data_IF_026515432636
#
_entry.id   IF_026515432636
#
_cell.length_a   1.000
_cell.length_b   1.000
_cell.length_c   1.000
_cell.angle_alpha   90.00
_cell.angle_beta   90.00
_cell.angle_gamma   90.00
#
_symmetry.space_group_name_H-M   'P 1'
#
loop_
_entity.id
_entity.type
_entity.pdbx_description
1 polymer ?
#
# COMPACT_ATOMS: atom_id res chain seq x y z
N UNK A 1 17.40 0.49 -16.46
CA UNK A 1 16.03 0.63 -17.41
C UNK A 1 15.38 1.72 -16.54
N UNK A 2 14.77 3.04 -17.20
CA UNK A 2 13.87 3.79 -16.53
C UNK A 2 14.35 5.32 -15.97
N UNK A 3 16.21 5.09 -16.33
CA UNK A 3 17.12 6.25 -15.89
C UNK A 3 17.67 6.99 -16.98
N UNK A 4 17.19 7.26 -18.36
CA UNK A 4 17.74 6.96 -19.71
C UNK A 4 17.02 8.57 -20.18
N UNK A 5 16.97 9.27 -19.29
CA UNK A 5 16.45 10.52 -19.46
C UNK A 5 14.94 10.97 -18.46
N UNK A 6 14.48 12.38 -19.21
CA UNK A 6 12.95 12.68 -19.09
C UNK A 6 11.99 12.10 -19.54
N UNK A 7 11.90 11.89 -20.69
CA UNK A 7 10.92 10.58 -20.89
C UNK A 7 10.60 8.96 -20.23
N UNK A 8 11.67 8.80 -19.50
CA UNK A 8 11.94 7.63 -18.58
C UNK A 8 11.39 7.57 -17.62
N UNK A 9 11.34 6.55 -17.00
CA UNK A 9 11.01 6.33 -15.23
C UNK A 9 10.11 4.64 -15.20
N UNK A 10 9.84 4.48 -14.17
CA UNK A 10 9.21 3.55 -13.68
C UNK A 10 8.12 3.41 -12.68
N UNK A 11 7.14 2.32 -12.61
CA UNK A 11 6.55 2.18 -11.28
C UNK A 11 5.75 1.35 -11.41
N UNK A 12 4.96 1.07 -10.19
CA UNK A 12 3.87 0.12 -9.58
C UNK A 12 2.78 -0.26 -9.78
N UNK A 13 1.84 -1.13 -10.06
CA UNK A 13 0.45 -0.25 -10.36
C UNK A 13 -0.60 -1.23 -9.88
N UNK A 14 -1.92 -1.30 -9.46
CA UNK A 14 -2.60 -1.95 -9.10
C UNK A 14 -3.87 -1.96 -10.45
N UNK A 15 -4.26 -2.60 -11.10
CA UNK A 15 -5.18 -2.86 -11.77
C UNK A 15 -6.77 -2.32 -11.03
N UNK A 16 -6.54 -2.38 -9.72
CA UNK A 16 -7.78 -2.12 -8.70
C UNK A 16 -7.35 -1.66 -7.23
N UNK A 17 -8.17 -0.76 -7.10
CA UNK A 17 -7.75 -0.06 -5.49
C UNK A 17 -7.62 -1.64 -4.61
N UNK A 18 -6.08 -1.81 -3.87
CA UNK A 18 -6.27 -2.71 -3.73
C UNK A 18 -6.67 -2.53 -1.82
N UNK A 19 -7.43 -1.52 -1.37
CA UNK A 19 -8.19 -1.32 -0.12
C UNK A 19 -9.40 -1.67 -0.26
N UNK A 20 -10.20 -0.95 -1.49
CA UNK A 20 -11.57 -0.85 -1.91
C UNK A 20 -12.21 -2.04 -2.71
N UNK A 21 -11.62 -2.53 -3.69
CA UNK A 21 -11.70 -3.75 -4.60
C UNK A 21 -12.41 -2.63 -5.83
N UNK A 22 -12.19 -1.14 -5.59
CA UNK A 22 -12.87 -0.45 -6.74
C UNK A 22 -11.86 -0.62 -7.91
N UNK A 23 -12.70 -0.33 -9.67
CA UNK A 23 -12.24 -0.77 -10.59
C UNK A 23 -11.31 0.66 -11.10
N UNK A 24 -10.17 1.31 -10.31
CA UNK A 24 -9.30 2.01 -10.29
C UNK A 24 -8.34 1.71 -10.13
N UNK A 25 -7.57 2.09 -11.14
CA UNK A 25 -6.15 2.18 -11.13
C UNK A 25 -5.30 2.92 -9.95
N UNK A 26 -4.91 2.29 -9.15
CA UNK A 26 -3.78 2.41 -7.88
C UNK A 26 -2.47 2.41 -8.37
N UNK A 27 -1.37 3.32 -7.96
CA UNK A 27 0.24 2.98 -7.73
C UNK A 27 0.66 4.06 -7.98
N UNK A 28 2.67 3.88 -7.95
CA UNK A 28 3.27 4.78 -7.64
C UNK A 28 4.34 4.94 -8.79
N UNK A 29 4.65 6.34 -9.31
CA UNK A 29 5.30 6.63 -10.65
C UNK A 29 6.79 7.37 -9.92
N UNK A 30 7.70 6.94 -10.72
CA UNK A 30 8.72 7.28 -10.79
C UNK A 30 9.57 8.13 -11.45
N UNK A 31 9.91 9.15 -12.56
CA UNK A 31 9.99 9.77 -13.46
C UNK A 31 11.72 9.73 -13.12
N UNK A 32 12.27 9.34 -14.14
CA UNK A 32 13.97 9.25 -14.78
C UNK A 32 14.54 8.10 -13.25
N UNK A 33 14.20 6.96 -12.92
CA UNK A 33 14.45 6.33 -11.80
C UNK A 33 14.41 4.78 -12.23
N UNK A 34 15.12 3.77 -11.58
CA UNK A 34 15.00 2.10 -11.20
C UNK A 34 13.77 1.82 -10.69
N UNK A 35 13.38 0.44 -10.44
CA UNK A 35 12.53 -0.26 -10.23
C UNK A 35 12.52 0.05 -8.59
N UNK A 36 14.06 -0.02 -8.43
CA UNK A 36 14.76 -0.52 -6.98
C UNK A 36 14.46 1.26 -6.15
N UNK A 37 14.30 2.18 -7.02
CA UNK A 37 14.08 3.31 -6.43
C UNK A 37 12.60 3.32 -6.09
N UNK A 38 11.23 2.74 -6.51
CA UNK A 38 10.16 2.75 -6.48
C UNK A 38 9.86 1.88 -4.42
N UNK A 39 10.68 0.94 -4.64
CA UNK A 39 10.80 -0.10 -3.75
C UNK A 39 11.23 -0.14 -2.75
N UNK A 40 12.23 0.66 -2.95
CA UNK A 40 12.85 0.79 -1.59
C UNK A 40 12.38 2.20 -0.99
N UNK A 41 11.41 3.28 -1.22
CA UNK A 41 11.16 4.13 -0.36
C UNK A 41 11.65 5.18 -0.31
N UNK A 42 13.03 5.57 -0.62
CA UNK A 42 14.17 6.01 -0.81
C UNK A 42 13.81 7.46 -1.59
N UNK A 43 13.20 7.48 -2.38
CA UNK A 43 12.89 8.45 -3.59
C UNK A 43 11.31 8.68 -3.32
N UNK A 44 10.52 9.77 -3.33
CA UNK A 44 9.29 10.70 -3.09
C UNK A 44 8.42 10.15 -4.65
N UNK A 45 7.89 9.28 -4.37
CA UNK A 45 6.81 8.51 -5.81
C UNK A 45 5.80 9.69 -6.14
N UNK A 46 5.53 9.63 -6.73
CA UNK A 46 3.99 10.80 -7.49
C UNK A 46 2.90 9.17 -8.11
N UNK A 47 1.65 9.66 -7.82
CA UNK A 47 0.85 9.20 -7.92
C UNK A 47 0.41 8.96 -9.44
N UNK A 48 0.13 7.74 -9.82
CA UNK A 48 0.18 7.08 -11.32
C UNK A 48 -0.94 7.96 -11.88
N UNK A 49 -1.49 8.99 -11.43
CA UNK A 49 -2.32 9.50 -12.25
C UNK A 49 -0.88 10.72 -13.07
N UNK A 50 0.05 11.13 -12.51
CA UNK A 50 1.35 12.55 -12.91
C UNK A 50 1.73 11.08 -14.34
N UNK A 51 1.89 10.00 -14.33
CA UNK A 51 2.44 9.08 -15.44
C UNK A 51 0.70 9.49 -16.53
N UNK A 52 0.12 9.43 -16.20
CA UNK A 52 -1.11 9.29 -16.95
C UNK A 52 -0.99 10.29 -17.82
N UNK A 53 -1.04 12.09 -17.11
CA UNK A 53 -1.03 13.19 -17.83
C UNK A 53 0.74 13.48 -18.56
N UNK A 54 1.75 13.10 -17.90
CA UNK A 54 2.79 13.09 -18.56
C UNK A 54 3.27 12.40 -19.61
N UNK A 55 2.66 10.79 -20.13
CA UNK A 55 3.16 9.77 -20.62
C UNK A 55 1.22 9.04 -21.32
N UNK A 56 0.84 10.01 -22.10
CA UNK A 56 -0.63 9.45 -22.31
C UNK A 56 -0.89 8.67 -23.05
N UNK A 57 0.15 8.20 -23.89
CA UNK A 57 0.07 7.20 -25.01
C UNK A 57 0.70 5.97 -24.00
N UNK A 58 1.79 6.01 -23.19
CA UNK A 58 2.04 4.82 -22.83
C UNK A 58 1.03 4.13 -21.33
N UNK A 59 0.55 5.37 -20.88
CA UNK A 59 -0.78 4.53 -20.20
C UNK A 59 -1.58 4.57 -20.36
N UNK A 60 -2.38 4.56 -22.18
CA UNK A 60 -3.62 4.13 -22.09
C UNK A 60 -3.02 2.47 -22.82
N UNK A 61 -1.94 2.24 -23.40
CA UNK A 61 -0.97 1.26 -23.73
C UNK A 61 -1.25 0.60 -22.38
N UNK A 62 -1.06 0.95 -21.06
CA UNK A 62 -0.63 0.14 -19.69
C UNK A 62 -1.59 -0.11 -19.57
N UNK A 63 -3.35 0.48 -19.57
CA UNK A 63 -4.32 0.44 -19.67
C UNK A 63 -4.82 -1.32 -19.88
N UNK A 64 -4.53 -1.49 -21.02
CA UNK A 64 -5.07 -2.43 -21.80
C UNK A 64 -4.25 -3.57 -21.58
N UNK A 65 -2.95 -3.52 -21.23
CA UNK A 65 -2.14 -4.51 -20.51
C UNK A 65 -3.07 -5.21 -19.12
N UNK A 66 -3.28 -4.15 -18.60
CA UNK A 66 -3.71 -4.08 -17.12
C UNK A 66 -4.96 -5.13 -16.89
N UNK A 67 -5.75 -4.60 -18.05
CA UNK A 67 -7.23 -5.42 -18.19
C UNK A 67 -6.83 -7.20 -19.03
N UNK A 68 -5.89 -6.99 -19.73
CA UNK A 68 -5.35 -8.25 -20.57
C UNK A 68 -4.83 -9.33 -19.01
N UNK A 69 -4.40 -8.35 -18.33
CA UNK A 69 -3.39 -9.33 -17.34
C UNK A 69 -4.76 -9.75 -16.37
N UNK A 70 -5.66 -9.13 -15.72
CA UNK A 70 -7.09 -8.94 -15.11
C UNK A 70 -7.78 -10.68 -15.58
N UNK A 71 -7.86 -10.33 -16.39
CA UNK A 71 -8.97 -12.02 -17.42
C UNK A 71 -7.55 -12.92 -17.25
N UNK A 72 -6.41 -12.95 -17.41
CA UNK A 72 -5.37 -13.75 -17.78
C UNK A 72 -5.14 -14.35 -16.19
N UNK A 73 -5.08 -13.72 -15.34
CA UNK A 73 -4.47 -14.16 -13.65
C UNK A 73 -6.28 -14.45 -13.41
N UNK A 74 -7.46 -14.17 -14.14
CA UNK A 74 -8.49 -14.10 -13.39
C UNK A 74 -9.01 -13.54 -11.91
N UNK A 75 -7.88 -12.55 -11.96
CA UNK A 75 -8.03 -11.41 -10.73
C UNK A 75 -7.46 -10.38 -10.97
N UNK A 76 -7.63 -9.66 -10.05
CA UNK A 76 -6.61 -8.02 -10.22
C UNK A 76 -5.26 -8.91 -10.18
N UNK A 77 -4.46 -7.33 -10.46
CA UNK A 77 -3.06 -7.61 -10.53
C UNK A 77 -1.91 -6.49 -10.32
N UNK A 78 -1.12 -6.64 -9.86
CA UNK A 78 0.33 -5.49 -9.18
C UNK A 78 0.91 -5.60 -10.49
N UNK A 79 1.36 -4.80 -11.00
CA UNK A 79 2.18 -4.70 -12.22
C UNK A 79 3.33 -4.01 -12.03
N UNK A 80 5.00 -4.27 -12.29
CA UNK A 80 5.85 -3.65 -12.51
C UNK A 80 6.28 -3.40 -13.69
N UNK A 81 6.37 -1.98 -14.15
CA UNK A 81 6.44 -1.25 -15.69
C UNK A 81 7.70 -0.15 -15.29
N UNK A 82 8.05 -0.12 -16.52
CA UNK A 82 9.08 1.06 -16.84
C UNK A 82 9.07 1.62 -18.37
N UNK A 83 9.35 2.62 -18.00
CA UNK A 83 9.08 3.59 -19.56
C UNK A 83 10.43 3.68 -19.94
N UNK A 84 10.96 3.58 -21.00
CA UNK A 84 12.32 3.53 -21.94
C UNK A 84 11.77 4.94 -22.91
N UNK A 85 12.55 5.69 -22.75
CA UNK A 85 12.40 6.41 -23.95
C UNK A 85 10.79 6.89 -24.75
N UNK A 86 9.74 6.93 -23.79
CA UNK A 86 8.60 6.91 -23.77
C UNK A 86 7.62 5.27 -24.44
N UNK A 87 8.65 4.09 -24.03
CA UNK A 87 8.40 3.17 -24.90
C UNK A 87 8.01 2.27 -23.43
N UNK A 88 6.66 1.95 -23.08
CA UNK A 88 6.28 0.69 -22.11
C UNK A 88 6.81 -0.14 -22.25
N UNK A 89 7.33 -1.02 -21.30
CA UNK A 89 7.93 -2.43 -20.81
C UNK A 89 7.30 -2.63 -19.76
N UNK A 90 6.37 -3.66 -19.57
CA UNK A 90 6.47 -4.70 -18.23
C UNK A 90 7.24 -5.61 -17.65
N UNK A 91 7.34 -5.50 -16.52
CA UNK A 91 8.83 -5.98 -16.17
C UNK A 91 8.12 -7.34 -15.47
N UNK A 92 7.07 -7.37 -14.61
CA UNK A 92 6.14 -8.49 -13.96
C UNK A 92 4.51 -8.09 -13.30
N UNK A 93 4.34 -9.34 -13.40
CA UNK A 93 3.04 -9.10 -13.29
C UNK A 93 2.53 -10.55 -12.22
N UNK A 94 1.63 -10.08 -11.20
CA UNK A 94 1.43 -11.35 -10.12
C UNK A 94 -0.35 -10.95 -9.73
N UNK A 95 -0.73 -11.75 -8.92
CA UNK A 95 -1.90 -11.33 -8.17
C UNK A 95 -1.77 -10.35 -7.12
N UNK A 96 -2.91 -9.24 -7.63
CA UNK A 96 -2.59 -8.26 -6.31
C UNK A 96 -2.61 -8.34 -4.67
N UNK A 97 -2.04 -8.19 -3.79
CA UNK A 97 -2.03 -8.28 -2.62
C UNK A 97 -3.40 -6.87 -1.93
N UNK A 98 -4.30 -7.35 -1.39
CA UNK A 98 -5.54 -6.63 -1.15
C UNK A 98 -5.92 -6.93 0.23
N UNK A 99 -6.58 -5.98 0.81
CA UNK A 99 -7.76 -6.29 1.82
C UNK A 99 -8.77 -7.32 1.46
N UNK A 100 -9.27 -8.45 2.72
CA UNK A 100 -10.37 -8.57 2.76
C UNK A 100 -11.81 -7.96 2.37
N UNK A 101 -11.95 -7.01 2.18
CA UNK A 101 -13.01 -6.00 1.80
C UNK A 101 -13.11 -5.83 0.13
N UNK A 102 -11.77 -5.57 -0.13
CA UNK A 102 -11.40 -5.87 -1.47
C UNK A 102 -11.16 -6.75 -2.22
N UNK A 103 -11.10 -8.27 -1.97
CA UNK A 103 -11.12 -9.02 -2.15
C UNK A 103 -12.99 -9.66 -2.35
N UNK A 104 -13.35 -9.49 -1.38
CA UNK A 104 -14.73 -9.86 -1.49
C UNK A 104 -15.55 -9.31 -2.66
N UNK A 105 -15.07 -8.11 -2.75
CA UNK A 105 -15.73 -6.90 -3.81
C UNK A 105 -14.96 -7.24 -5.39
N UNK A 106 -14.14 -7.74 -5.30
CA UNK A 106 -13.64 -8.22 -6.88
C UNK A 106 -13.99 -9.57 -6.76
N UNK A 107 -14.13 -10.63 -5.94
CA UNK A 107 -14.90 -11.63 -6.71
C UNK A 107 -16.20 -11.75 -6.88
N UNK A 108 -16.68 -10.88 -6.30
CA UNK A 108 -18.75 -10.32 -6.69
C UNK A 108 -18.45 -10.01 -8.29
N UNK A 109 -17.31 -8.80 -8.19
CA UNK A 109 -17.24 -7.99 -9.27
C UNK A 109 -17.44 -9.39 -10.66
N UNK A 110 -15.78 -9.96 -10.71
CA UNK A 110 -15.29 -10.80 -11.45
C UNK A 110 -16.60 -12.04 -11.88
N UNK A 111 -17.14 -12.36 -10.49
CA UNK A 111 -17.85 -13.34 -11.04
C UNK A 111 -19.59 -12.95 -11.91
N UNK A 112 -19.61 -11.68 -11.85
CA UNK A 112 -20.88 -11.20 -12.61
C UNK A 112 -20.68 -10.83 -13.94
N UNK A 113 -19.50 -10.95 -14.13
CA UNK A 113 -18.86 -10.41 -15.39
C UNK A 113 -18.39 -11.62 -16.25
N UNK A 114 -18.48 -11.31 -17.47
CA UNK A 114 -18.61 -12.50 -18.87
C UNK A 114 -17.45 -12.57 -19.32
N UNK A 115 -16.75 -12.00 -18.97
CA UNK A 115 -15.09 -11.79 -19.25
C UNK A 115 -14.69 -12.82 -18.70
N UNK A 116 -15.10 -12.85 -17.35
CA UNK A 116 -14.24 -13.74 -16.69
C UNK A 116 -14.78 -14.94 -16.20
N UNK A 117 -13.94 -16.47 -16.33
CA UNK A 117 -13.94 -17.26 -16.15
C UNK A 117 -14.54 -17.78 -14.45
N UNK A 118 -14.42 -16.92 -13.56
CA UNK A 118 -14.94 -17.13 -12.17
C UNK A 118 -16.35 -17.51 -11.58
N UNK A 119 -16.58 -18.79 -11.27
CA UNK A 119 -17.66 -18.89 -11.33
C UNK A 119 -18.50 -18.54 -9.53
N UNK A 120 -19.54 -18.32 -9.45
CA UNK A 120 -19.93 -18.18 -8.09
C UNK A 120 -19.61 -19.12 -6.73
N UNK A 121 -19.66 -20.15 -7.12
CA UNK A 121 -18.70 -21.18 -6.14
C UNK A 121 -17.55 -20.72 -5.80
N UNK A 122 -16.61 -20.84 -6.39
CA UNK A 122 -14.84 -20.55 -6.79
C UNK A 122 -15.01 -18.50 -5.78
N UNK A 123 -15.77 -17.85 -6.04
CA UNK A 123 -15.92 -16.10 -6.05
C UNK A 123 -16.34 -16.61 -4.56
N UNK A 124 -17.32 -17.62 -3.86
CA UNK A 124 -17.94 -17.71 -2.72
C UNK A 124 -16.71 -17.98 -1.69
N UNK A 125 -16.09 -18.99 -2.55
CA UNK A 125 -14.96 -19.73 -1.64
C UNK A 125 -13.33 -18.26 -1.57
N UNK A 126 -13.16 -18.08 -2.01
CA UNK A 126 -12.06 -16.75 -1.89
C UNK A 126 -12.82 -15.55 -1.06
N UNK A 127 -14.07 -15.30 -1.08
CA UNK A 127 -14.62 -14.51 0.46
C UNK A 127 -14.47 -14.93 1.53
N UNK A 128 -15.16 -16.22 1.61
CA UNK A 128 -14.82 -16.68 2.94
C UNK A 128 -13.69 -16.74 3.32
N UNK A 129 -12.71 -17.26 2.97
CA UNK A 129 -11.13 -17.20 3.07
C UNK A 129 -10.49 -16.27 3.45
N UNK A 130 -10.97 -15.14 2.96
CA UNK A 130 -11.00 -13.45 3.55
C UNK A 130 -11.31 -13.06 4.50
N UNK A 131 -12.81 -13.45 4.76
CA UNK A 131 -13.67 -12.93 5.74
C UNK A 131 -12.99 -13.84 6.54
N UNK A 132 -12.60 -14.58 6.75
CA UNK A 132 -11.70 -15.66 8.15
C UNK A 132 -10.73 -14.50 8.74
N UNK A 133 -9.96 -14.05 8.38
CA UNK A 133 -9.29 -12.89 8.74
C UNK A 133 -9.49 -11.67 8.54
N UNK A 134 -11.06 -11.18 8.94
CA UNK A 134 -11.54 -10.21 9.33
C UNK A 134 -11.24 -9.53 10.60
N UNK A 135 -10.52 -8.98 11.77
CA UNK A 135 -10.94 -8.40 12.98
C UNK A 135 -12.04 -7.81 12.86
N UNK A 136 -12.66 -7.45 13.77
CA UNK A 136 -14.45 -6.70 14.47
C UNK A 136 -13.62 -5.21 14.16
N UNK A 137 -14.38 -4.92 13.48
CA UNK A 137 -14.66 -3.29 12.87
C UNK A 137 -14.72 -2.46 14.10
N UNK A 138 -13.57 -1.57 14.23
CA UNK A 138 -13.38 -0.93 15.06
C UNK A 138 -13.87 0.71 14.71
N UNK A 139 -14.62 1.44 15.74
CA UNK A 139 -15.27 3.11 14.88
C UNK A 139 -14.67 3.53 15.71
N UNK A 140 -13.75 4.99 15.37
CA UNK A 140 -13.82 5.67 15.47
C UNK A 140 -15.27 6.77 16.42
N UNK A 141 -15.11 6.75 17.40
CA UNK A 141 -16.22 7.36 18.41
C UNK A 141 -15.86 9.00 17.98
N UNK A 142 -16.68 9.75 16.73
CA UNK A 142 -16.27 11.18 16.21
C UNK A 142 -16.23 12.42 17.37
N UNK A 143 -14.90 13.10 17.72
CA UNK A 143 -14.87 14.10 18.57
C UNK A 143 -14.45 15.60 17.97
N UNK A 144 -14.14 16.16 18.57
CA UNK A 144 -13.32 17.43 17.69
C UNK A 144 -12.17 17.55 17.59
N UNK A 145 -11.71 16.18 17.99
CA UNK A 145 -9.78 16.04 17.57
C UNK A 145 -9.57 16.16 15.87
N UNK A 146 -8.58 17.26 15.65
CA UNK A 146 -7.95 17.26 14.59
C UNK A 146 -6.91 16.60 14.21
N UNK A 147 -6.41 16.10 13.19
CA UNK A 147 -5.08 14.94 12.75
C UNK A 147 -4.02 15.61 12.95
N UNK A 148 -3.29 14.91 13.42
CA UNK A 148 -1.57 15.67 13.47
C UNK A 148 -1.01 15.34 12.06
N UNK A 149 -1.80 14.90 11.61
CA UNK A 149 -1.02 14.64 10.15
C UNK A 149 -1.94 13.57 9.32
N UNK A 150 -1.54 13.61 8.20
CA UNK A 150 -2.36 12.75 6.85
C UNK A 150 -1.46 12.28 6.17
N UNK A 151 -1.95 10.91 5.83
CA UNK A 151 -1.03 10.18 4.57
C UNK A 151 -1.63 9.24 3.72
N UNK A 152 -1.31 8.46 3.12
CA UNK A 152 -1.89 6.98 2.15
C UNK A 152 -2.55 5.92 3.27
N UNK A 153 -4.11 5.76 3.02
CA UNK A 153 -4.17 4.63 3.67
C UNK A 153 -3.73 3.68 3.13
N UNK A 154 -2.74 2.72 3.49
CA UNK A 154 -2.40 1.99 2.84
C UNK A 154 -2.77 0.23 3.19
N UNK A 155 -3.65 0.38 4.55
CA UNK A 155 -4.14 -0.91 4.77
C UNK A 155 -5.19 -0.25 5.59
N UNK A 156 -6.92 -1.18 5.80
CA UNK A 156 -7.54 -0.38 6.19
C UNK A 156 -8.08 -0.84 7.59
N UNK A 157 -8.18 -0.01 8.58
CA UNK A 157 -8.59 -0.45 10.08
C UNK A 157 -8.17 0.95 10.53
N UNK A 158 -8.33 0.61 12.04
CA UNK A 158 -7.99 1.52 13.31
C UNK A 158 -7.22 0.87 14.62
N UNK A 159 -6.12 1.59 14.47
CA UNK A 159 -5.31 1.43 15.56
C UNK A 159 -4.95 2.70 16.54
N UNK A 160 -4.50 1.99 17.61
CA UNK A 160 -4.35 2.73 19.48
C UNK A 160 -3.30 1.74 19.62
N UNK A 161 -2.49 2.62 20.60
CA UNK A 161 -1.35 2.44 20.92
C UNK A 161 -0.49 3.29 21.47
N UNK A 162 0.63 2.59 21.98
CA UNK A 162 2.22 3.17 22.56
C UNK A 162 2.46 3.49 21.28
N UNK A 163 2.91 5.32 20.91
CA UNK A 163 3.83 5.54 20.05
C UNK A 163 5.38 4.70 20.48
N UNK A 164 5.82 3.78 19.47
CA UNK A 164 7.29 3.08 18.92
C UNK A 164 7.93 3.38 17.97
N UNK A 165 9.13 3.60 18.22
CA UNK A 165 10.35 4.17 16.90
C UNK A 165 10.90 2.88 16.31
N UNK A 166 11.47 1.98 16.91
CA UNK A 166 11.99 0.67 16.63
C UNK A 166 11.37 -0.12 16.54
N UNK A 167 11.78 -1.97 16.00
CA UNK A 167 10.85 -3.26 16.11
C UNK A 167 11.30 -3.73 17.74
N UNK A 168 12.78 -3.04 18.17
CA UNK A 168 13.10 -3.84 19.23
C UNK A 168 12.25 -3.14 20.50
N UNK A 169 12.02 -2.12 20.52
CA UNK A 169 11.05 -1.19 21.31
C UNK A 169 9.74 -1.77 21.36
N UNK A 170 8.85 -1.91 20.32
CA UNK A 170 7.87 -2.56 19.94
C UNK A 170 7.41 -3.69 20.39
N UNK A 171 8.67 -5.14 20.26
CA UNK A 171 8.58 -6.20 21.06
C UNK A 171 8.45 -6.43 22.41
N UNK A 172 9.35 -5.54 22.65
CA UNK A 172 9.70 -4.84 24.61
C UNK A 172 8.35 -4.68 24.85
N UNK A 173 8.10 -3.23 24.15
CA UNK A 173 6.41 -2.77 25.05
C UNK A 173 5.28 -4.19 24.73
N UNK A 174 5.32 -4.71 23.54
CA UNK A 174 4.09 -5.49 23.25
C UNK A 174 4.16 -7.31 24.57
N UNK A 175 5.51 -7.21 24.58
CA UNK A 175 5.76 -8.52 25.74
C UNK A 175 5.11 -8.09 27.00
N UNK A 176 5.39 -6.76 27.42
CA UNK A 176 4.54 -6.39 28.34
C UNK A 176 3.28 -6.33 28.65
N UNK A 177 2.05 -6.78 26.96
CA UNK A 177 1.03 -6.91 27.02
C UNK A 177 0.47 -5.59 26.60
N UNK A 178 1.40 -4.13 26.07
CA UNK A 178 0.80 -3.32 25.91
C UNK A 178 0.77 -3.01 24.12
N UNK A 179 -0.56 -2.34 24.03
CA UNK A 179 -0.99 -2.15 22.44
C UNK A 179 0.06 -1.42 21.66
N UNK A 180 0.40 -1.21 20.50
CA UNK A 180 1.93 -0.38 20.07
C UNK A 180 1.73 0.15 18.87
N UNK A 181 1.98 1.48 17.94
CA UNK A 181 2.07 1.89 17.11
C UNK A 181 3.17 2.02 16.62
N UNK A 182 3.99 1.20 15.53
CA UNK A 182 5.46 1.29 15.19
C UNK A 182 5.19 2.62 14.08
N UNK A 183 6.13 3.69 14.76
CA UNK A 183 6.45 4.93 13.70
C UNK A 183 7.48 4.63 13.11
N UNK A 184 8.16 4.29 11.74
CA UNK A 184 9.28 5.10 11.68
C UNK A 184 8.84 6.01 10.32
N UNK A 185 10.50 6.35 10.03
CA UNK A 185 10.53 7.21 8.71
C UNK A 185 10.01 6.27 7.42
N UNK A 186 10.50 5.08 7.06
CA UNK A 186 10.00 3.47 6.29
C UNK A 186 10.32 2.77 6.75
N UNK A 187 9.74 1.61 6.53
CA UNK A 187 9.80 0.48 7.31
C UNK A 187 10.65 -0.52 6.32
N UNK A 188 11.51 -1.10 6.54
CA UNK A 188 12.31 -2.40 5.85
C UNK A 188 12.61 -4.07 6.24
N UNK A 189 12.58 -5.04 5.81
CA UNK A 189 12.71 -6.54 5.80
C UNK A 189 13.26 -6.73 7.35
N UNK A 190 13.96 -6.08 7.87
CA UNK A 190 14.48 -5.84 9.15
C UNK A 190 13.47 -5.54 10.17
N UNK A 191 12.42 -4.60 10.13
CA UNK A 191 11.22 -4.38 10.87
C UNK A 191 10.40 -5.41 11.15
N UNK A 192 10.02 -6.52 10.30
CA UNK A 192 8.91 -7.23 10.35
C UNK A 192 8.58 -7.60 11.64
N UNK A 193 9.81 -8.31 12.29
CA UNK A 193 9.48 -8.62 14.23
C UNK A 193 8.51 -7.50 14.84
N UNK A 194 8.70 -6.02 14.31
CA UNK A 194 8.49 -4.97 15.41
C UNK A 194 7.07 -4.94 14.98
N UNK A 195 6.64 -5.21 13.48
CA UNK A 195 5.51 -4.94 12.76
C UNK A 195 4.66 -6.12 12.80
N UNK A 196 5.24 -7.07 13.44
CA UNK A 196 3.90 -8.15 13.75
C UNK A 196 3.20 -8.39 15.12
N UNK A 197 4.13 -7.19 16.18
CA UNK A 197 3.56 -7.24 17.29
C UNK A 197 2.97 -6.20 17.52
N UNK A 198 2.82 -4.39 16.43
CA UNK A 198 2.10 -3.75 16.51
C UNK A 198 0.74 -4.26 15.90
N UNK A 199 0.12 -3.25 16.75
CA UNK A 199 -1.72 -2.99 16.09
C UNK A 199 -1.60 -1.91 14.96
N UNK A 200 -0.77 -1.20 14.93
CA UNK A 200 -0.63 -0.10 13.48
C UNK A 200 0.72 0.41 13.17
N UNK A 201 0.84 0.55 11.46
CA UNK A 201 1.77 1.03 11.16
C UNK A 201 1.84 3.05 10.54
N UNK A 202 2.73 3.48 11.28
CA UNK A 202 2.60 5.08 10.75
C UNK A 202 4.52 5.07 9.89
N UNK A 203 4.11 5.69 8.68
CA UNK A 203 5.64 6.00 8.20
C UNK A 203 5.27 7.47 7.30
N UNK A 204 6.51 8.32 7.52
CA UNK A 204 6.71 9.55 6.79
C UNK A 204 6.84 9.51 5.80
N UNK A 205 7.97 8.46 4.68
CA UNK A 205 7.99 8.23 3.90
C UNK A 205 7.06 6.72 3.31
N UNK A 206 6.91 6.20 1.90
CA UNK A 206 6.87 5.23 1.19
C UNK A 206 5.46 5.58 0.66
N UNK A 207 4.80 4.84 -0.34
CA UNK A 207 3.60 4.95 -1.07
C UNK A 207 3.00 3.69 -1.06
N UNK A 208 1.69 3.38 -1.93
CA UNK A 208 0.80 2.36 -1.79
C UNK A 208 1.66 0.56 -2.55
N UNK A 209 2.86 0.99 -2.40
CA UNK A 209 3.83 -0.40 -2.73
C UNK A 209 4.87 -0.33 -1.91
N UNK A 210 5.01 0.98 -0.96
CA UNK A 210 6.21 0.72 0.15
C UNK A 210 6.09 -0.56 0.91
N UNK A 211 7.47 -1.43 1.20
CA UNK A 211 7.20 -2.22 2.39
C UNK A 211 6.35 -2.31 3.46
N UNK A 212 5.93 -1.43 3.91
CA UNK A 212 5.17 -0.70 5.13
C UNK A 212 3.41 -1.35 4.86
N UNK A 213 3.40 -0.63 4.03
CA UNK A 213 1.98 -0.48 3.21
C UNK A 213 2.25 -2.56 2.38
N UNK A 214 3.05 -3.11 1.47
CA UNK A 214 2.40 -4.19 1.05
C UNK A 214 2.41 -5.43 2.22
N UNK A 215 3.02 -5.74 3.19
CA UNK A 215 3.27 -6.04 4.17
C UNK A 215 1.81 -6.02 5.45
N UNK A 216 1.81 -4.61 5.14
CA UNK A 216 0.29 -4.37 6.04
C UNK A 216 -0.86 -4.59 5.71
N UNK A 217 -0.78 -4.74 4.34
CA UNK A 217 -2.41 -5.21 3.99
C UNK A 217 -1.96 -6.88 3.87
N UNK A 218 -0.72 -7.94 3.67
CA UNK A 218 -0.85 -8.92 3.58
C UNK A 218 -1.14 -9.79 5.00
N UNK A 219 -0.90 -9.05 5.95
CA UNK A 219 -1.28 -9.11 7.44
C UNK A 219 -2.77 -8.50 7.93
N UNK A 220 -3.72 -7.49 7.37
CA UNK A 220 -4.59 -6.89 7.68
C UNK A 220 -4.25 -5.71 8.71
N UNK A 221 -3.20 -5.35 8.87
CA UNK A 221 -2.48 -4.15 9.92
C UNK A 221 -3.33 -2.99 9.19
N UNK A 222 -3.84 -2.00 9.92
CA UNK A 222 -3.62 -1.09 9.98
C UNK A 222 -2.60 0.03 9.75
N UNK A 223 -2.38 0.78 8.63
CA UNK A 223 -1.27 1.18 8.44
C UNK A 223 -1.76 3.00 7.34
N UNK A 224 -0.83 3.33 7.79
CA UNK A 224 -0.51 4.95 6.99
C UNK A 224 0.50 5.12 6.81
N UNK A 225 0.74 5.63 5.54
CA UNK A 225 2.68 5.65 4.68
C UNK A 225 2.32 6.78 4.00
N UNK A 226 3.32 7.60 4.10
CA UNK A 226 3.92 8.75 3.49
C UNK A 226 3.40 10.08 3.99
N UNK A 227 2.75 9.87 5.33
CA UNK A 227 2.62 11.16 6.42
C UNK A 227 3.50 11.93 6.45
N UNK A 228 3.69 13.22 5.82
CA UNK A 228 4.07 14.54 5.16
C UNK A 228 4.26 15.04 6.60
N UNK A 229 5.30 15.94 6.96
CA UNK A 229 5.49 16.74 8.40
C UNK A 229 5.97 16.00 9.37
N UNK A 230 6.78 14.76 9.44
CA UNK A 230 7.04 14.33 10.79
C UNK A 230 8.57 14.11 10.77
N UNK A 231 9.32 14.80 12.11
CA UNK A 231 10.89 14.78 12.00
C UNK A 231 10.51 13.86 13.08
N UNK A 232 12.05 13.09 12.58
CA UNK A 232 12.33 12.12 13.62
C UNK A 232 13.32 12.74 14.77
N UNK A 233 13.77 12.26 15.97
CA UNK A 233 14.51 12.79 17.06
C UNK A 233 14.93 11.35 17.06
N UNK A 234 15.80 11.30 18.26
CA UNK A 234 16.38 9.85 19.20
C UNK A 234 15.45 9.29 20.00
N UNK A 235 14.34 10.23 20.53
CA UNK A 235 13.56 9.74 21.53
C UNK A 235 11.69 10.26 21.12
N UNK A 236 11.61 10.88 19.91
CA UNK A 236 10.19 11.71 19.31
C UNK A 236 10.43 12.21 18.37
N UNK A 237 9.23 12.15 17.98
CA UNK A 237 8.73 12.10 16.79
C UNK A 237 7.78 13.85 17.01
N UNK A 238 8.29 14.59 15.93
CA UNK A 238 7.78 16.32 16.01
C UNK A 238 6.68 16.23 14.96
N UNK A 239 5.74 16.64 14.94
CA UNK A 239 4.41 16.38 13.90
C UNK A 239 3.82 18.44 14.19
N UNK A 240 4.87 19.25 13.70
CA UNK A 240 3.79 20.81 13.71
C UNK A 240 4.84 21.39 15.03
N UNK A 241 4.06 21.35 15.51
CA UNK A 241 4.85 21.97 17.21
C UNK A 241 3.99 20.72 18.55
N UNK A 242 3.46 19.28 17.86
CA UNK A 242 3.18 18.67 18.33
C UNK A 242 4.05 17.65 18.73
N UNK A 243 4.93 17.15 20.07
CA UNK A 243 6.04 15.94 20.36
C UNK A 243 4.97 14.88 20.75
N UNK A 244 5.49 13.91 19.64
CA UNK A 244 5.50 12.20 20.19
C UNK A 244 6.13 11.71 21.04
N UNK A 245 6.65 10.77 21.97
CA UNK A 245 7.17 10.36 22.51
C UNK A 245 7.16 8.80 22.78
N UNK A 246 7.78 8.06 22.97
CA UNK A 246 8.39 6.83 23.12
C UNK A 246 7.31 6.84 24.45
N UNK A 247 6.45 5.32 24.30
CA UNK A 247 5.99 4.99 25.39
C UNK A 247 4.47 5.56 25.50
#
# INVERSE_FOLDING_TARGET
FGNTGASSGTGVVFSRDPNSGEKKICGDWISNAQGDDVVAGDSATSDISVFGATHPSAYEELKLHLEQLEIFYQDMVDVEFTVDQGKLWILQARVGKRTARAASRIAVELANSERFELNKKDALATITQSLSTEKSSTKILAGERKPLTTGIGASAGIASGLAVFTSEEAIEVAEDGKEVVLIRQETSPADVHGMAVATGILTSLGGLMSHAAVVARDWNLPAVVGAAGMQFTENAVMVGTAKIKAG
#
